data_IF_719551472481
#
_entry.id   IF_719551472481
#
_cell.length_a   1.000
_cell.length_b   1.000
_cell.length_c   1.000
_cell.angle_alpha   90.00
_cell.angle_beta   90.00
_cell.angle_gamma   90.00
#
_symmetry.space_group_name_H-M   'P 1'
#
loop_
_entity.id
_entity.type
_entity.pdbx_description
1 polymer ?
#
# COMPACT_ATOMS: atom_id res chain seq x y z
N UNK A 1 14.69 -28.68 6.52
CA UNK A 1 15.78 -28.32 6.89
C UNK A 1 16.09 -28.66 7.70
N UNK A 2 17.74 -29.97 7.26
CA UNK A 2 18.85 -30.86 8.30
C UNK A 2 19.95 -30.26 8.84
N UNK A 3 20.41 -30.50 10.30
CA UNK A 3 21.57 -29.61 10.61
C UNK A 3 22.37 -31.43 11.05
N UNK A 4 23.75 -31.24 10.47
CA UNK A 4 24.81 -32.52 10.73
C UNK A 4 25.37 -31.88 11.95
N UNK A 5 25.12 -32.49 12.82
CA UNK A 5 26.08 -32.78 14.23
C UNK A 5 27.15 -33.92 14.21
N UNK A 6 28.01 -33.53 15.56
CA UNK A 6 28.61 -34.90 15.77
C UNK A 6 27.78 -36.33 16.09
N UNK A 7 26.24 -35.55 17.10
CA UNK A 7 25.36 -37.27 17.26
C UNK A 7 24.64 -37.27 16.00
N UNK A 8 24.84 -37.05 14.63
CA UNK A 8 24.22 -37.23 13.90
C UNK A 8 23.65 -35.94 13.04
N UNK A 9 22.37 -36.56 12.30
CA UNK A 9 21.79 -35.53 11.31
C UNK A 9 20.46 -35.44 11.85
N UNK A 10 19.74 -33.91 12.11
CA UNK A 10 18.96 -33.80 13.04
C UNK A 10 17.83 -33.04 11.86
N UNK A 11 16.72 -33.38 12.00
CA UNK A 11 15.58 -32.67 11.00
C UNK A 11 15.03 -31.69 12.32
N UNK A 12 14.09 -30.63 11.85
CA UNK A 12 13.19 -30.08 12.49
C UNK A 12 12.31 -30.44 12.10
N UNK A 13 10.92 -30.50 13.16
CA UNK A 13 9.95 -31.02 13.16
C UNK A 13 9.13 -29.65 13.01
N UNK A 14 9.18 -28.25 12.93
CA UNK A 14 8.75 -27.18 12.91
C UNK A 14 9.38 -26.52 12.06
N UNK A 15 8.61 -25.36 11.36
CA UNK A 15 9.92 -24.33 10.74
C UNK A 15 10.46 -23.58 11.54
N UNK A 16 12.03 -23.32 11.57
CA UNK A 16 12.86 -23.16 12.29
C UNK A 16 12.99 -21.18 11.75
N UNK A 17 13.95 -20.54 12.55
CA UNK A 17 14.12 -19.15 12.20
C UNK A 17 15.09 -18.94 11.07
N UNK A 18 14.73 -17.43 10.15
CA UNK A 18 16.04 -17.79 9.24
C UNK A 18 15.64 -18.23 7.83
N UNK A 19 14.66 -19.11 7.85
CA UNK A 19 14.21 -19.52 6.48
C UNK A 19 13.59 -18.47 5.19
N UNK A 20 14.16 -18.38 3.99
CA UNK A 20 13.74 -17.41 3.53
C UNK A 20 12.62 -17.60 3.02
N UNK A 21 11.50 -18.53 3.23
CA UNK A 21 10.16 -18.51 2.52
C UNK A 21 9.50 -19.03 3.94
N UNK A 22 9.94 -18.48 5.05
CA UNK A 22 9.09 -18.65 6.28
C UNK A 22 8.27 -17.84 6.68
N UNK A 23 8.16 -16.43 5.96
CA UNK A 23 6.96 -15.69 6.15
C UNK A 23 5.49 -16.13 4.93
N UNK A 24 6.32 -16.58 4.08
CA UNK A 24 5.36 -16.82 2.74
C UNK A 24 4.15 -18.14 3.08
N UNK A 25 5.38 -19.39 3.40
CA UNK A 25 4.88 -20.85 4.22
C UNK A 25 3.50 -20.18 5.37
N UNK A 26 3.73 -19.44 6.33
CA UNK A 26 2.73 -18.84 7.57
C UNK A 26 2.14 -18.19 6.87
N UNK A 27 2.12 -17.61 5.85
CA UNK A 27 1.05 -16.54 5.33
C UNK A 27 -0.29 -17.39 4.74
N UNK A 28 0.41 -18.32 3.83
CA UNK A 28 -0.63 -19.66 3.43
C UNK A 28 -1.35 -20.77 4.27
N UNK A 29 -0.46 -20.39 5.85
CA UNK A 29 -0.77 -21.70 6.50
C UNK A 29 -2.31 -20.60 7.24
N UNK A 30 -2.19 -19.49 7.89
CA UNK A 30 -3.11 -18.18 8.13
C UNK A 30 -4.38 -18.19 7.51
N UNK A 31 -4.02 -18.03 6.04
CA UNK A 31 -4.95 -17.55 4.97
C UNK A 31 -5.82 -19.05 5.18
N UNK A 32 -5.04 -20.03 5.11
CA UNK A 32 -6.45 -21.36 5.31
C UNK A 32 -7.03 -21.83 6.93
N UNK A 33 -6.31 -21.45 7.79
CA UNK A 33 -6.88 -21.27 9.16
C UNK A 33 -8.47 -20.25 9.68
N UNK A 34 -8.05 -18.88 8.44
CA UNK A 34 -9.15 -17.63 8.56
C UNK A 34 -9.80 -18.13 7.49
N UNK A 35 -9.68 -19.41 6.61
CA UNK A 35 -10.57 -19.39 5.16
C UNK A 35 -12.03 -19.68 5.51
N UNK A 36 -13.07 -18.72 4.46
CA UNK A 36 -14.25 -18.69 5.05
C UNK A 36 -14.82 -17.69 5.92
N UNK A 37 -14.00 -17.13 6.69
CA UNK A 37 -14.39 -16.12 7.68
C UNK A 37 -14.22 -14.83 6.80
N UNK A 38 -15.86 -14.24 6.44
CA UNK A 38 -15.39 -13.04 5.28
C UNK A 38 -15.43 -11.90 6.31
N UNK A 39 -14.91 -11.72 7.51
CA UNK A 39 -15.01 -10.45 8.11
C UNK A 39 -13.61 -10.17 8.50
N UNK A 40 -12.49 -10.79 8.08
CA UNK A 40 -11.11 -11.19 8.68
C UNK A 40 -9.84 -10.96 7.63
N UNK A 41 -9.07 -10.26 7.80
CA UNK A 41 -7.97 -9.89 6.93
C UNK A 41 -6.65 -10.71 7.74
N UNK A 42 -5.94 -11.22 7.10
CA UNK A 42 -4.27 -11.65 8.29
C UNK A 42 -3.02 -11.24 7.27
N UNK A 43 -2.44 -10.89 7.69
CA UNK A 43 -0.97 -10.53 7.34
C UNK A 43 -0.07 -10.95 8.23
N UNK A 44 0.69 -12.12 7.81
CA UNK A 44 1.58 -12.88 9.04
C UNK A 44 1.15 -12.26 9.90
N UNK A 45 1.90 -12.18 11.41
CA UNK A 45 1.40 -11.92 12.38
C UNK A 45 0.13 -10.87 12.87
N UNK A 46 -0.48 -10.31 12.11
CA UNK A 46 -1.45 -9.12 12.23
C UNK A 46 -2.86 -9.58 11.51
N UNK A 47 -3.82 -9.83 12.31
CA UNK A 47 -5.20 -9.46 12.18
C UNK A 47 -6.05 -8.79 12.05
N UNK A 48 -6.86 -8.26 11.52
CA UNK A 48 -7.60 -7.04 11.49
C UNK A 48 -9.33 -8.02 11.03
N UNK A 49 -10.47 -7.67 11.99
CA UNK A 49 -11.45 -7.96 11.61
C UNK A 49 -12.16 -6.60 11.63
N UNK A 50 -13.58 -6.76 11.14
CA UNK A 50 -14.17 -5.57 10.61
C UNK A 50 -15.34 -6.19 10.31
N UNK A 51 -16.47 -5.47 11.43
CA UNK A 51 -18.04 -5.46 11.49
C UNK A 51 -18.55 -4.35 11.65
N UNK A 52 -20.11 -4.61 10.86
CA UNK A 52 -21.22 -3.67 10.73
C UNK A 52 -21.73 -3.00 12.16
N UNK A 53 -21.65 -4.08 13.38
CA UNK A 53 -22.02 -3.47 14.75
C UNK A 53 -21.28 -4.52 16.03
N UNK A 54 -21.52 -4.15 17.23
CA UNK A 54 -20.64 -4.67 18.03
C UNK A 54 -21.43 -5.89 18.95
N UNK A 55 -22.42 -6.14 18.35
CA UNK A 55 -23.05 -7.41 18.41
C UNK A 55 -22.49 -8.50 17.23
N UNK A 56 -22.42 -8.07 16.16
CA UNK A 56 -21.60 -8.82 15.38
C UNK A 56 -20.45 -8.75 15.14
N UNK A 57 -19.73 -7.91 15.75
CA UNK A 57 -18.08 -8.16 16.28
C UNK A 57 -17.93 -9.15 16.97
N UNK A 58 -18.75 -9.37 18.10
CA UNK A 58 -18.22 -10.29 19.22
C UNK A 58 -18.38 -11.73 19.10
N UNK A 59 -19.36 -11.58 17.66
CA UNK A 59 -19.46 -13.27 17.05
C UNK A 59 -17.99 -13.25 15.91
N UNK A 60 -18.20 -12.43 14.94
CA UNK A 60 -16.60 -12.52 14.54
C UNK A 60 -15.63 -12.42 15.32
N UNK A 61 -15.21 -11.91 15.96
CA UNK A 61 -13.88 -12.46 17.12
C UNK A 61 -14.06 -13.42 17.55
N UNK A 62 -15.14 -13.75 18.26
CA UNK A 62 -15.55 -15.45 18.79
C UNK A 62 -14.81 -16.45 17.83
N UNK A 63 -15.52 -16.25 16.38
CA UNK A 63 -15.00 -17.56 15.09
C UNK A 63 -13.56 -16.97 15.01
N UNK A 64 -13.16 -16.48 14.62
CA UNK A 64 -11.61 -16.19 14.24
C UNK A 64 -10.73 -16.39 15.94
N UNK A 65 -11.06 -16.62 16.77
CA UNK A 65 -10.23 -17.12 17.98
C UNK A 65 -10.34 -18.67 18.16
N UNK A 66 -11.76 -19.24 17.37
CA UNK A 66 -12.02 -20.39 17.99
C UNK A 66 -11.25 -20.90 16.40
N UNK A 67 -11.14 -20.54 15.52
CA UNK A 67 -10.75 -21.12 14.13
C UNK A 67 -9.02 -21.14 14.77
N UNK A 68 -8.39 -19.82 15.77
CA UNK A 68 -6.63 -20.09 15.60
C UNK A 68 -6.66 -21.10 16.91
N UNK A 69 -7.54 -21.21 17.66
CA UNK A 69 -7.41 -21.98 18.40
C UNK A 69 -7.52 -23.96 18.05
N UNK A 70 -8.79 -23.93 17.09
CA UNK A 70 -8.30 -24.94 16.55
C UNK A 70 -7.39 -25.84 16.05
N UNK A 71 -6.54 -24.82 15.70
CA UNK A 71 -5.04 -25.03 14.95
C UNK A 71 -4.00 -24.90 15.62
N UNK A 72 -4.20 -24.50 17.33
CA UNK A 72 -3.18 -24.37 18.18
C UNK A 72 -2.19 -23.30 17.79
N UNK A 73 -2.93 -22.02 17.61
CA UNK A 73 -2.22 -20.80 17.19
C UNK A 73 -2.54 -19.97 18.45
N UNK A 74 -1.93 -19.51 19.36
CA UNK A 74 -1.80 -18.29 20.48
C UNK A 74 -2.22 -17.33 19.61
N UNK A 75 -2.91 -16.70 20.63
CA UNK A 75 -2.53 -14.99 20.50
C UNK A 75 -2.68 -14.46 22.18
N UNK A 76 -1.92 -13.60 21.63
CA UNK A 76 -1.02 -12.45 22.67
C UNK A 76 -2.40 -11.72 22.70
N UNK A 77 -3.31 -11.37 24.08
CA UNK A 77 -4.21 -10.67 24.56
C UNK A 77 -3.59 -9.59 24.74
N UNK A 78 -2.68 -8.95 25.18
CA UNK A 78 -2.22 -8.26 25.96
C UNK A 78 -1.56 -7.18 24.58
N UNK A 79 -1.95 -7.74 23.60
CA UNK A 79 -1.33 -6.80 22.10
C UNK A 79 -2.72 -6.44 21.44
N UNK A 80 -3.73 -7.47 21.68
CA UNK A 80 -5.12 -7.56 21.21
C UNK A 80 -5.65 -5.75 21.52
N UNK A 81 -6.36 -5.34 20.01
CA UNK A 81 -6.66 -4.08 20.37
C UNK A 81 -7.74 -4.07 19.74
N UNK A 82 -9.34 -4.43 20.73
CA UNK A 82 -10.53 -5.06 20.81
C UNK A 82 -11.62 -4.17 20.46
N UNK A 83 -12.93 -3.60 19.88
CA UNK A 83 -14.09 -3.26 19.80
C UNK A 83 -13.11 -1.11 19.97
N UNK A 84 -12.02 -1.15 18.15
CA UNK A 84 -11.71 -0.03 18.42
C UNK A 84 -12.82 0.37 17.34
N UNK A 85 -12.66 1.79 16.82
CA UNK A 85 -13.63 2.58 16.39
C UNK A 85 -12.25 2.65 15.09
N UNK A 86 -11.63 2.86 15.08
CA UNK A 86 -10.16 2.78 14.40
C UNK A 86 -8.96 2.29 14.86
N UNK A 87 -8.33 1.16 14.25
CA UNK A 87 -6.94 0.70 14.33
C UNK A 87 -5.88 1.13 13.47
N UNK A 88 -4.64 0.71 13.84
CA UNK A 88 -3.32 1.17 13.20
C UNK A 88 -3.22 -0.48 12.46
N UNK A 89 -3.12 -0.79 11.11
CA UNK A 89 -3.14 -1.61 10.57
C UNK A 89 -1.38 -1.31 9.41
N UNK A 90 -0.81 -2.47 9.39
CA UNK A 90 0.40 -2.34 8.11
C UNK A 90 0.31 -0.74 8.11
N UNK A 91 0.94 0.10 9.12
CA UNK A 91 1.32 1.40 8.90
C UNK A 91 0.28 2.38 8.18
N UNK A 92 -1.09 2.02 8.35
CA UNK A 92 -2.17 2.39 8.18
C UNK A 92 -2.91 2.89 9.15
N UNK A 93 -3.94 3.82 9.33
CA UNK A 93 -5.34 4.13 9.86
C UNK A 93 -6.50 3.41 9.45
N UNK A 94 -7.41 2.49 10.14
CA UNK A 94 -8.47 1.85 9.31
C UNK A 94 -9.55 2.16 10.22
N UNK A 95 -10.60 2.86 9.76
CA UNK A 95 -11.81 3.29 10.57
C UNK A 95 -12.95 3.17 9.28
N UNK A 96 -14.40 3.25 9.88
CA UNK A 96 -15.70 3.10 9.30
C UNK A 96 -15.66 4.47 8.12
N UNK A 97 -14.67 5.76 8.28
CA UNK A 97 -14.51 6.65 6.93
C UNK A 97 -13.40 5.94 5.93
N UNK A 98 -12.71 5.10 6.35
CA UNK A 98 -11.56 4.60 5.05
C UNK A 98 -10.15 4.26 5.85
N UNK A 99 -9.51 4.33 4.71
CA UNK A 99 -7.81 4.25 5.09
C UNK A 99 -7.59 5.25 4.97
N UNK A 100 -6.21 5.74 5.67
CA UNK A 100 -5.18 7.10 5.79
C UNK A 100 -3.67 6.18 6.01
N UNK A 101 -2.72 6.92 5.53
CA UNK A 101 -1.47 6.65 6.41
C UNK A 101 -1.20 7.35 7.96
N UNK A 102 -0.16 6.82 8.72
CA UNK A 102 -0.28 7.14 10.29
C UNK A 102 0.31 8.40 9.88
N UNK A 103 -0.21 8.97 10.96
CA UNK A 103 0.43 10.44 11.10
C UNK A 103 1.67 10.87 11.47
N UNK A 104 2.44 10.08 12.04
CA UNK A 104 3.23 9.80 12.89
C UNK A 104 4.63 9.59 11.55
N UNK A 105 4.01 9.12 10.57
CA UNK A 105 4.96 8.58 9.48
C UNK A 105 4.84 9.94 8.15
N UNK A 106 3.13 10.64 8.05
CA UNK A 106 3.56 12.20 7.41
C UNK A 106 4.85 12.90 7.93
N UNK A 107 4.71 12.58 9.27
CA UNK A 107 5.22 13.44 9.96
C UNK A 107 7.14 13.31 9.88
N UNK A 108 7.08 12.29 9.71
CA UNK A 108 8.56 11.76 9.48
C UNK A 108 9.17 12.47 8.27
N UNK A 109 7.84 12.17 7.19
CA UNK A 109 8.29 12.99 5.93
C UNK A 109 8.42 13.97 5.61
N UNK A 110 7.35 14.97 6.37
CA UNK A 110 7.66 16.34 6.31
C UNK A 110 8.94 16.39 7.04
N UNK A 111 9.60 16.61 8.43
CA UNK A 111 10.59 16.54 9.01
C UNK A 111 12.09 16.02 8.24
N UNK A 112 11.88 15.27 7.50
CA UNK A 112 12.98 14.46 6.68
C UNK A 112 14.15 15.91 6.24
N UNK A 113 15.61 15.89 6.40
CA UNK A 113 16.11 17.00 5.98
C UNK A 113 16.66 16.68 4.50
N UNK A 114 16.95 17.92 4.25
CA UNK A 114 17.92 17.75 2.51
C UNK A 114 18.38 17.18 2.32
N UNK A 115 18.27 15.67 1.60
CA UNK A 115 19.24 14.58 1.27
C UNK A 115 20.54 15.25 0.70
N UNK A 116 21.96 14.71 1.85
CA UNK A 116 22.88 15.02 1.50
C UNK A 116 23.97 13.50 0.30
N UNK A 117 23.07 12.72 0.79
CA UNK A 117 23.81 11.31 -0.56
C UNK A 117 22.58 10.77 -1.19
N UNK A 118 22.93 10.03 -2.04
CA UNK A 118 22.28 9.16 -2.83
C UNK A 118 21.24 8.14 -1.75
N UNK A 119 21.67 7.33 -1.57
CA UNK A 119 20.76 6.64 0.49
C UNK A 119 20.12 7.48 0.55
N UNK A 120 20.33 8.78 0.87
CA UNK A 120 19.06 9.33 1.93
C UNK A 120 17.59 9.85 1.30
N UNK A 121 18.79 10.08 -0.62
CA UNK A 121 17.44 10.63 -1.36
C UNK A 121 16.43 9.10 -1.53
N UNK A 122 16.91 8.12 -1.89
CA UNK A 122 16.20 6.69 -2.13
C UNK A 122 15.36 6.68 -0.99
N UNK A 123 16.35 6.88 0.74
CA UNK A 123 15.05 6.91 1.36
C UNK A 123 14.05 7.86 1.53
N UNK A 124 13.82 8.76 1.32
CA UNK A 124 13.06 9.88 0.50
C UNK A 124 11.60 9.19 0.10
N UNK A 125 12.31 9.31 -0.97
CA UNK A 125 11.86 8.67 -1.79
C UNK A 125 10.83 7.40 -2.10
N UNK A 126 11.25 6.33 -0.92
CA UNK A 126 10.77 5.09 -0.47
C UNK A 126 9.67 5.32 0.23
N UNK A 127 9.75 6.25 1.22
CA UNK A 127 8.95 6.96 2.01
C UNK A 127 7.85 7.45 2.05
N UNK A 128 7.84 8.33 0.74
CA UNK A 128 6.89 8.88 -0.11
C UNK A 128 6.52 7.95 -0.62
N UNK A 129 6.74 6.93 -1.95
CA UNK A 129 6.07 5.87 -2.65
C UNK A 129 5.51 4.99 -1.72
N UNK A 130 5.78 4.94 -0.39
CA UNK A 130 4.60 4.16 0.74
C UNK A 130 3.25 4.82 0.70
N UNK A 131 3.49 6.12 0.41
CA UNK A 131 2.08 6.92 0.28
C UNK A 131 1.41 7.56 -0.91
N UNK A 132 2.12 6.45 -2.20
CA UNK A 132 1.90 7.22 -3.38
C UNK A 132 0.62 6.91 -3.66
N UNK A 133 -0.39 5.98 -3.19
CA UNK A 133 -1.62 5.32 -3.10
C UNK A 133 -2.41 6.51 -3.28
N UNK A 134 -2.31 7.33 -2.06
CA UNK A 134 -3.07 8.83 -1.34
C UNK A 134 -2.86 9.74 -2.09
N UNK A 135 -1.83 10.03 -3.05
CA UNK A 135 -1.27 11.35 -3.17
C UNK A 135 -1.59 11.17 -4.86
N UNK A 136 -2.36 12.44 -5.50
CA UNK A 136 -2.45 12.12 -6.95
C UNK A 136 -1.24 12.89 -7.81
N UNK A 137 -0.70 12.60 -8.81
CA UNK A 137 0.39 12.84 -9.58
C UNK A 137 1.78 12.92 -9.11
N UNK A 138 1.77 12.10 -8.09
CA UNK A 138 3.14 12.11 -7.49
C UNK A 138 4.29 11.54 -7.94
N UNK A 139 4.03 11.18 -8.96
CA UNK A 139 5.48 10.29 -10.07
C UNK A 139 6.07 11.15 -10.57
N UNK A 140 5.23 12.11 -11.07
CA UNK A 140 5.17 13.62 -11.94
C UNK A 140 6.15 14.58 -11.18
N UNK A 141 5.17 15.25 -10.35
CA UNK A 141 6.22 15.85 -8.86
C UNK A 141 7.80 15.52 -8.61
N UNK A 142 7.73 13.59 -8.56
CA UNK A 142 9.25 12.93 -7.91
C UNK A 142 9.89 12.57 -9.57
N UNK A 143 9.73 12.90 -10.37
CA UNK A 143 10.55 12.81 -11.61
C UNK A 143 11.73 13.35 -11.35
N UNK A 144 12.36 14.46 -11.27
CA UNK A 144 13.61 15.42 -11.03
C UNK A 144 14.45 14.59 -9.86
N UNK A 145 13.86 14.12 -8.82
CA UNK A 145 14.46 13.41 -8.31
C UNK A 145 14.59 11.79 -8.66
N UNK A 146 13.89 11.14 -8.83
CA UNK A 146 14.44 9.94 -9.52
C UNK A 146 15.48 10.12 -10.52
N UNK A 147 15.20 10.91 -11.14
CA UNK A 147 16.87 10.97 -12.64
C UNK A 147 17.89 11.22 -11.53
N UNK A 148 17.90 12.01 -10.22
CA UNK A 148 19.19 12.13 -9.37
C UNK A 148 19.49 11.11 -8.45
N UNK A 149 18.67 10.02 -8.06
CA UNK A 149 18.80 9.32 -7.69
C UNK A 149 19.63 8.00 -7.81
N UNK A 150 20.10 7.80 -9.38
CA UNK A 150 20.65 6.93 -10.12
C UNK A 150 22.31 7.46 -10.04
N UNK A 151 22.96 6.29 -9.30
CA UNK A 151 24.64 6.51 -8.68
C UNK A 151 24.97 5.40 -7.59
N UNK A 152 25.97 5.88 -7.30
CA UNK A 152 26.54 4.75 -5.94
C UNK A 152 26.09 5.56 -4.43
N UNK A 153 25.92 4.74 -3.72
CA UNK A 153 24.81 4.81 -2.96
C UNK A 153 25.46 5.82 -1.79
N UNK A 154 26.80 6.10 -1.91
CA UNK A 154 27.44 7.11 -0.82
C UNK A 154 27.90 8.27 -2.18
N UNK A 155 27.75 8.41 -3.33
CA UNK A 155 27.93 9.47 -4.10
C UNK A 155 26.42 10.82 -3.38
N UNK A 156 27.68 12.19 -3.50
CA UNK A 156 26.85 13.46 -2.87
C UNK A 156 25.66 13.50 -3.85
N UNK A 157 24.26 14.20 -3.32
CA UNK A 157 23.13 14.44 -4.40
C UNK A 157 23.86 15.60 -5.16
N UNK A 158 23.53 15.75 -6.49
CA UNK A 158 23.63 16.85 -6.55
C UNK A 158 22.22 17.52 -6.95
N UNK A 159 22.02 18.68 -5.99
CA UNK A 159 21.10 19.93 -6.38
C UNK A 159 21.03 20.93 -7.07
N UNK A 160 20.00 20.89 -8.14
CA UNK A 160 19.68 22.46 -8.81
C UNK A 160 18.39 22.83 -8.42
N UNK A 161 18.35 23.73 -9.19
CA UNK A 161 16.79 24.57 -8.77
C UNK A 161 15.09 23.54 -8.83
N UNK A 162 15.69 23.30 -9.81
CA UNK A 162 14.31 22.15 -10.31
C UNK A 162 14.19 21.15 -9.41
N UNK A 163 15.23 20.06 -9.15
CA UNK A 163 15.02 18.99 -7.75
C UNK A 163 14.93 19.45 -6.54
N UNK A 164 15.04 21.05 -6.19
CA UNK A 164 14.86 21.65 -4.40
C UNK A 164 13.54 21.47 -5.33
N UNK A 165 13.13 22.26 -5.70
CA UNK A 165 11.79 22.61 -5.84
C UNK A 165 10.91 21.32 -5.94
N UNK A 166 11.17 20.03 -6.27
CA UNK A 166 10.45 19.07 -6.78
C UNK A 166 10.80 18.52 -5.16
N UNK A 167 11.60 18.39 -4.47
CA UNK A 167 11.80 18.01 -2.94
C UNK A 167 10.56 18.61 -2.25
N UNK A 168 10.24 20.09 -2.27
CA UNK A 168 9.57 20.57 -1.23
C UNK A 168 8.30 20.52 -2.18
N UNK A 169 8.13 20.17 -3.64
CA UNK A 169 6.54 20.02 -3.96
C UNK A 169 6.07 18.33 -3.32
N UNK A 170 7.38 17.35 -3.27
CA UNK A 170 7.18 16.57 -2.89
C UNK A 170 6.80 16.09 -1.27
N UNK A 171 6.93 16.81 -0.09
CA UNK A 171 6.79 17.08 0.98
C UNK A 171 5.32 17.86 1.21
N UNK A 172 4.80 18.32 0.24
CA UNK A 172 3.64 19.38 0.12
C UNK A 172 2.47 18.41 -0.09
N UNK A 173 2.69 17.65 -1.07
CA UNK A 173 1.90 16.55 -1.34
C UNK A 173 0.97 15.91 -0.51
N UNK A 174 1.96 15.34 0.37
CA UNK A 174 1.90 14.54 1.65
C UNK A 174 0.42 15.69 2.51
N UNK A 175 0.69 16.78 2.48
CA UNK A 175 -0.33 17.68 3.14
C UNK A 175 -2.13 17.32 2.45
N UNK A 176 -2.13 17.04 1.25
CA UNK A 176 -3.28 16.92 0.10
C UNK A 176 -3.82 15.79 0.45
N UNK A 177 -3.15 14.85 1.19
CA UNK A 177 -3.44 13.12 1.46
C UNK A 177 -5.18 13.16 1.46
N UNK A 178 -5.92 12.82 0.84
CA UNK A 178 -7.04 12.29 1.41
C UNK A 178 -7.41 10.74 2.00
N UNK A 179 -8.20 10.56 2.53
CA UNK A 179 -9.03 8.81 3.12
C UNK A 179 -9.26 8.34 1.91
N UNK A 180 -9.14 7.54 1.69
CA UNK A 180 -9.21 6.61 0.71
C UNK A 180 -10.36 5.60 1.32
N UNK A 181 -11.80 5.55 0.55
CA UNK A 181 -12.81 4.85 0.78
C UNK A 181 -12.79 3.17 0.32
N UNK A 182 -13.47 2.52 1.40
CA UNK A 182 -13.56 1.29 0.72
C UNK A 182 -14.59 1.12 -0.11
N UNK A 183 -14.08 0.20 -1.31
CA UNK A 183 -14.92 0.04 -2.03
C UNK A 183 -16.33 -0.80 -1.64
N UNK A 184 -17.36 -0.32 -2.65
CA UNK A 184 -18.89 -1.15 -2.38
C UNK A 184 -19.22 -1.41 -3.59
N UNK A 185 -19.70 -2.93 -3.92
CA UNK A 185 -19.42 -3.58 -4.89
C UNK A 185 -21.16 -3.19 -5.62
N UNK A 186 -22.08 -2.31 -5.31
CA UNK A 186 -22.99 -1.94 -6.00
C UNK A 186 -22.38 -0.55 -6.28
N UNK A 187 -22.00 0.51 -5.88
CA UNK A 187 -21.65 1.12 -6.48
C UNK A 187 -21.18 1.59 -7.90
N UNK A 188 -21.23 2.13 -8.63
CA UNK A 188 -20.52 2.59 -10.17
C UNK A 188 -18.97 3.59 -9.84
N UNK A 189 -18.27 2.93 -10.92
CA UNK A 189 -16.91 3.09 -10.86
C UNK A 189 -16.71 4.47 -11.76
N UNK A 190 -15.68 5.50 -11.57
CA UNK A 190 -15.33 6.48 -12.08
C UNK A 190 -13.65 6.14 -12.44
N UNK A 191 -13.05 5.97 -13.37
CA UNK A 191 -11.65 6.41 -13.37
C UNK A 191 -11.49 7.36 -14.36
N UNK A 192 -10.66 8.18 -13.96
CA UNK A 192 -10.18 9.56 -14.04
C UNK A 192 -8.74 9.46 -14.92
N UNK A 193 -8.11 9.48 -15.77
CA UNK A 193 -6.87 9.70 -16.09
C UNK A 193 -6.31 10.55 -16.80
N UNK A 194 -4.82 10.88 -16.76
CA UNK A 194 -4.35 12.41 -16.89
C UNK A 194 -2.77 11.81 -17.58
N UNK A 195 -2.04 12.06 -18.60
CA UNK A 195 -0.82 11.90 -19.01
C UNK A 195 -0.11 13.37 -19.20
N UNK A 196 1.16 13.02 -18.58
CA UNK A 196 1.99 14.55 -19.13
C UNK A 196 3.18 13.63 -20.06
N UNK A 197 4.21 14.31 -20.35
CA UNK A 197 5.34 14.21 -20.97
C UNK A 197 6.29 13.14 -20.14
N UNK A 198 5.92 13.22 -18.83
CA UNK A 198 7.31 12.05 -18.16
C UNK A 198 6.19 11.22 -17.01
N UNK A 199 4.95 11.42 -17.08
CA UNK A 199 4.82 10.09 -15.67
C UNK A 199 2.94 10.00 -16.54
N UNK A 200 2.37 9.09 -16.34
CA UNK A 200 0.83 9.06 -16.64
C UNK A 200 0.69 9.36 -15.26
N UNK A 201 -0.99 9.44 -14.87
CA UNK A 201 -1.48 9.45 -13.42
C UNK A 201 -3.50 8.82 -13.70
N UNK A 202 -3.75 8.68 -12.40
CA UNK A 202 -5.07 8.06 -13.00
C UNK A 202 -5.59 8.25 -10.93
N UNK A 203 -6.98 8.43 -10.90
CA UNK A 203 -8.02 7.96 -9.67
C UNK A 203 -8.75 7.28 -10.03
N UNK A 204 -8.99 6.33 -9.50
CA UNK A 204 -10.39 4.91 -9.24
C UNK A 204 -11.46 5.81 -7.74
N UNK A 205 -12.30 6.05 -8.48
CA UNK A 205 -13.70 6.62 -7.68
C UNK A 205 -14.68 6.02 -7.96
N UNK A 206 -15.67 5.62 -6.25
CA UNK A 206 -16.92 5.61 -6.65
C UNK A 206 -17.99 6.33 -6.30
N UNK A 207 -19.41 6.25 -7.04
CA UNK A 207 -20.10 7.54 -6.61
C UNK A 207 -20.76 6.92 -6.08
N UNK A 208 -20.75 7.54 -4.47
CA UNK A 208 -21.71 7.60 -3.20
C UNK A 208 -22.59 8.46 -3.14
N UNK A 209 -23.10 8.57 -2.30
CA UNK A 209 -24.42 8.96 -1.48
C UNK A 209 -24.06 10.78 -2.03
N UNK A 210 -23.51 10.90 -1.22
CA UNK A 210 -22.80 12.29 -1.17
C UNK A 210 -21.58 12.70 -2.03
N UNK A 211 -21.42 12.14 -3.23
CA UNK A 211 -20.33 12.30 -4.34
C UNK A 211 -19.62 11.43 -4.57
N UNK A 212 -18.06 11.79 -5.19
CA UNK A 212 -17.30 10.56 -6.03
C UNK A 212 -16.52 10.85 -4.37
N UNK A 213 -16.50 9.25 -3.92
CA UNK A 213 -14.99 8.89 -2.94
C UNK A 213 -14.22 8.33 -3.75
N UNK A 214 -12.73 8.61 -3.49
CA UNK A 214 -11.60 8.18 -3.95
C UNK A 214 -11.52 6.92 -3.47
N UNK A 215 -11.26 6.03 -4.39
CA UNK A 215 -10.82 4.20 -3.96
C UNK A 215 -8.96 4.75 -3.57
N UNK A 216 -8.35 4.70 -4.97
CA UNK A 216 -6.52 4.76 -4.78
C UNK A 216 -6.78 5.76 -6.26
N UNK A 217 -5.31 6.62 -5.97
CA UNK A 217 -4.50 7.04 -6.56
C UNK A 217 -3.52 6.27 -7.54
N UNK A 218 -3.29 6.42 -8.48
CA UNK A 218 -2.49 5.72 -9.48
C UNK A 218 -1.39 6.72 -10.61
N UNK A 219 -0.02 6.52 -9.83
CA UNK A 219 0.87 7.56 -11.13
C UNK A 219 1.53 6.56 -11.12
N UNK A 220 2.23 6.57 -12.30
CA UNK A 220 3.65 6.37 -12.82
C UNK A 220 4.59 6.73 -14.12
N UNK A 221 5.80 6.42 -13.70
CA UNK A 221 6.71 7.36 -14.27
C UNK A 221 6.90 6.51 -16.04
N UNK A 222 6.48 7.86 -16.69
CA UNK A 222 7.20 6.76 -18.49
C UNK A 222 8.61 6.30 -18.65
N UNK A 223 8.58 5.41 -19.17
CA UNK A 223 10.48 4.81 -19.40
C UNK A 223 10.41 5.57 -20.73
N UNK A 224 12.03 5.60 -21.28
CA UNK A 224 12.43 6.66 -22.45
C UNK A 224 11.72 6.53 -23.50
N UNK A 225 11.34 5.47 -24.09
CA UNK A 225 10.12 5.18 -25.33
C UNK A 225 8.99 5.62 -25.11
N UNK A 226 8.45 5.37 -24.08
CA UNK A 226 6.99 6.23 -24.03
C UNK A 226 6.98 7.41 -24.07
N UNK A 227 7.67 7.86 -23.13
CA UNK A 227 8.27 9.62 -23.45
C UNK A 227 8.30 10.56 -25.04
N UNK A 228 8.74 9.42 -26.00
CA UNK A 228 8.30 9.80 -27.23
C UNK A 228 7.04 9.45 -28.01
N UNK A 229 6.00 8.98 -27.26
CA UNK A 229 4.83 8.65 -27.81
C UNK A 229 4.28 9.80 -27.94
N UNK A 230 3.03 10.06 -28.91
CA UNK A 230 2.18 11.14 -29.19
C UNK A 230 1.29 11.54 -28.06
N UNK A 231 0.48 12.77 -27.33
CA UNK A 231 -0.55 12.91 -26.68
C UNK A 231 -0.91 11.97 -26.46
N UNK A 232 -1.92 11.95 -27.28
CA UNK A 232 -2.78 10.62 -27.68
C UNK A 232 -2.58 9.68 -27.03
N UNK A 233 -1.32 8.46 -27.72
CA UNK A 233 -0.98 7.59 -27.19
C UNK A 233 -0.70 7.43 -25.80
N UNK A 234 -0.23 8.24 -24.94
CA UNK A 234 0.22 8.48 -23.80
C UNK A 234 -0.87 8.33 -22.92
N UNK A 235 -2.02 9.03 -23.39
CA UNK A 235 -3.46 9.21 -23.14
C UNK A 235 -4.33 7.57 -22.85
N UNK A 236 -4.31 7.00 -23.98
CA UNK A 236 -4.06 5.40 -24.38
C UNK A 236 -3.64 4.78 -23.61
N UNK A 237 -2.18 4.92 -23.33
CA UNK A 237 -1.26 4.41 -21.83
C UNK A 237 -1.91 4.15 -20.90
N UNK A 238 -2.07 5.64 -20.53
CA UNK A 238 -2.49 6.26 -19.52
C UNK A 238 -3.73 5.24 -18.92
N UNK A 239 -4.50 5.16 -19.95
CA UNK A 239 -6.03 4.55 -19.83
C UNK A 239 -5.59 2.77 -19.59
N UNK A 240 -4.40 2.28 -20.28
CA UNK A 240 -4.48 0.68 -20.26
C UNK A 240 -3.63 0.16 -18.76
N UNK A 241 -2.52 1.39 -18.37
CA UNK A 241 -1.83 1.33 -17.16
C UNK A 241 -2.86 1.05 -15.81
N UNK A 242 -3.34 1.81 -16.36
CA UNK A 242 -4.70 2.10 -15.01
C UNK A 242 -5.59 1.23 -14.98
N UNK A 243 -6.11 0.36 -15.95
CA UNK A 243 -7.32 -0.29 -15.50
C UNK A 243 -6.45 -1.61 -15.35
N UNK A 244 -5.10 -2.18 -16.08
CA UNK A 244 -4.04 -3.14 -15.37
C UNK A 244 -3.97 -2.52 -13.62
N UNK A 245 -3.62 -1.41 -13.31
CA UNK A 245 -3.72 -1.56 -11.61
C UNK A 245 -4.33 -1.51 -11.11
N UNK A 246 -5.79 -1.21 -11.39
CA UNK A 246 -6.71 -1.45 -10.48
C UNK A 246 -7.55 -2.61 -11.15
N UNK A 247 -7.12 -3.74 -11.67
CA UNK A 247 -7.78 -4.60 -12.08
C UNK A 247 -8.77 -5.53 -11.22
N UNK A 248 -8.14 -5.51 -9.90
CA UNK A 248 -8.85 -6.23 -8.82
C UNK A 248 -9.87 -5.59 -8.34
N UNK A 249 -10.61 -4.09 -8.39
CA UNK A 249 -11.04 -3.32 -7.89
C UNK A 249 -11.92 -2.95 -9.18
N UNK A 250 -12.04 -3.27 -10.48
CA UNK A 250 -12.80 -2.81 -11.66
C UNK A 250 -13.36 -4.26 -12.18
N UNK A 251 -12.66 -5.31 -12.19
CA UNK A 251 -13.11 -6.47 -12.95
C UNK A 251 -14.73 -6.88 -11.97
N UNK A 252 -15.25 -7.46 -13.32
CA UNK A 252 -16.81 -7.78 -13.42
C UNK A 252 -17.74 -6.31 -12.89
N UNK A 253 -17.48 -5.07 -13.20
CA UNK A 253 -18.28 -4.04 -12.08
C UNK A 253 -17.92 -2.92 -13.57
N UNK A 254 -19.04 -1.87 -13.63
CA UNK A 254 -19.38 -1.30 -14.50
C UNK A 254 -18.09 0.08 -14.17
N UNK A 255 -17.84 0.62 -14.98
CA UNK A 255 -17.01 1.39 -14.94
C UNK A 255 -17.01 2.54 -16.12
N UNK A 256 -16.97 3.96 -15.59
CA UNK A 256 -16.81 4.86 -16.57
C UNK A 256 -16.00 5.68 -16.57
N UNK A 257 -14.91 5.82 -17.85
CA UNK A 257 -13.47 6.35 -18.13
C UNK A 257 -13.79 7.59 -18.59
N UNK A 258 -12.99 8.84 -18.06
CA UNK A 258 -12.70 9.95 -18.26
C UNK A 258 -11.25 10.48 -18.52
#
# INVERSE_FOLDING_TARGET
>A
TAIITPLGLFEYWRMPFGLRNASQSFQRHIDNVLSGIGCVVAYIDDIIIGSSSHAEHRRDVAKVLKALHDFNLQVNVQKCHLFQPEVQFLGHIVSESGIRPLSTRLKAIKDFPLPETVTQLRSFLGMVNYCHRFIPKISEILSPLSAISQGPKKARVNWDENTRKAFVKGKEALLSIQTLSFPRPNLPLTLTTDASDVAVGAILQQIGPSGPEPLEFFSKKLISAQTRYSAFDRELLAIYLAIKHFRHLVDGRQLTIF
#
